data_IF_542294426062
#
_entry.id   IF_542294426062
#
_cell.length_a   1.000
_cell.length_b   1.000
_cell.length_c   1.000
_cell.angle_alpha   90.00
_cell.angle_beta   90.00
_cell.angle_gamma   90.00
#
_symmetry.space_group_name_H-M   'P 1'
#
loop_
_entity.id
_entity.type
_entity.pdbx_description
1 polymer ?
#
# COMPACT_ATOMS: atom_id res chain seq x y z
N UNK A 1 -8.77 -7.33 3.87
CA UNK A 1 -8.96 -9.10 3.94
C UNK A 1 -7.53 -9.07 3.99
N UNK A 2 -6.33 -9.22 5.02
CA UNK A 2 -5.17 -9.44 4.99
C UNK A 2 -4.80 -10.50 4.18
N UNK A 3 -3.94 -10.56 3.37
CA UNK A 3 -3.41 -11.38 2.28
C UNK A 3 -2.14 -11.80 2.24
N UNK A 4 -1.21 -11.00 3.37
CA UNK A 4 -0.01 -11.43 3.71
C UNK A 4 0.11 -10.85 5.13
N UNK A 5 0.46 -11.65 6.25
CA UNK A 5 1.08 -10.99 7.59
C UNK A 5 2.23 -12.01 7.47
N UNK A 6 3.54 -11.28 7.96
CA UNK A 6 4.70 -11.56 7.95
C UNK A 6 4.82 -11.34 10.07
N UNK A 7 5.33 -12.46 10.44
CA UNK A 7 5.37 -12.24 12.08
C UNK A 7 6.28 -11.19 12.34
N UNK A 8 5.95 -10.29 13.42
CA UNK A 8 7.05 -9.16 14.01
C UNK A 8 7.39 -7.98 12.98
N UNK A 9 5.95 -8.03 11.99
CA UNK A 9 6.18 -6.66 10.78
C UNK A 9 5.69 -5.38 12.02
N UNK A 10 6.20 -4.73 10.81
CA UNK A 10 6.57 -2.67 11.77
C UNK A 10 6.05 -2.25 10.71
N UNK A 11 5.62 -2.41 9.35
CA UNK A 11 5.06 -1.91 8.52
C UNK A 11 3.80 -2.44 8.10
N UNK A 12 2.37 -1.43 7.60
CA UNK A 12 1.42 -2.15 7.08
C UNK A 12 1.48 -1.56 5.74
N UNK A 13 1.51 -2.38 4.48
CA UNK A 13 0.88 -1.88 3.17
C UNK A 13 -0.40 -2.13 3.34
N UNK A 14 -1.35 -1.07 2.60
CA UNK A 14 -2.88 -0.92 2.31
C UNK A 14 -2.84 -0.65 1.13
N UNK A 15 -3.42 -1.81 0.00
CA UNK A 15 -3.34 -1.87 -1.40
C UNK A 15 -4.55 -1.89 -1.86
N UNK A 16 -4.81 -1.97 -2.98
CA UNK A 16 -5.94 -2.32 -3.88
C UNK A 16 -6.14 -2.09 -5.27
N UNK A 17 -6.73 -3.33 -5.75
CA UNK A 17 -6.76 -3.82 -7.46
C UNK A 17 -5.64 -4.19 -7.84
N UNK A 18 -4.95 -3.75 -8.69
CA UNK A 18 -3.24 -4.20 -9.36
C UNK A 18 -2.18 -4.11 -8.30
N UNK A 19 -2.44 -2.73 -7.55
CA UNK A 19 -1.40 -2.39 -6.32
C UNK A 19 -1.63 -3.64 -5.78
N UNK A 20 -1.77 -4.41 -4.86
CA UNK A 20 -2.02 -5.55 -4.43
C UNK A 20 -0.77 -6.95 -4.77
N UNK A 21 -0.85 -6.78 -6.46
CA UNK A 21 -0.34 -7.65 -6.53
C UNK A 21 1.21 -6.84 -6.70
N UNK A 22 1.74 -5.75 -6.70
CA UNK A 22 2.76 -4.79 -6.71
C UNK A 22 3.11 -4.97 -5.24
N UNK A 23 2.52 -4.76 -4.45
CA UNK A 23 3.11 -4.90 -2.67
C UNK A 23 3.19 -6.51 -2.47
N UNK A 24 2.67 -7.46 -3.16
CA UNK A 24 3.49 -9.21 -2.71
C UNK A 24 4.42 -9.06 -3.71
N UNK A 25 4.93 -8.60 -4.60
CA UNK A 25 6.10 -8.54 -4.90
C UNK A 25 7.08 -8.08 -4.43
N UNK A 26 6.68 -6.56 -3.74
CA UNK A 26 7.36 -5.60 -2.77
C UNK A 26 7.71 -6.84 -1.39
N UNK A 27 6.85 -7.29 -1.12
CA UNK A 27 7.55 -8.11 0.18
C UNK A 27 8.00 -9.61 0.32
N UNK A 28 7.76 -10.09 -1.12
CA UNK A 28 9.05 -10.90 -1.53
C UNK A 28 10.38 -10.43 -1.23
N UNK A 29 10.61 -9.40 -2.22
CA UNK A 29 12.30 -8.62 -2.54
C UNK A 29 12.60 -7.96 -0.97
N UNK A 30 11.37 -7.70 -0.05
CA UNK A 30 12.16 -7.38 1.67
C UNK A 30 12.05 -8.18 1.74
N UNK A 31 11.45 -9.84 2.24
CA UNK A 31 12.07 -10.61 2.48
C UNK A 31 13.17 -10.93 2.54
N UNK A 32 13.67 -10.99 1.26
CA UNK A 32 14.88 -11.04 1.17
C UNK A 32 16.14 -10.13 2.03
N UNK A 33 15.96 -9.02 2.85
CA UNK A 33 16.36 -8.28 3.08
C UNK A 33 16.16 -8.27 4.72
N UNK A 34 15.27 -9.44 5.19
CA UNK A 34 14.97 -9.54 6.31
C UNK A 34 13.93 -8.34 6.67
N UNK A 35 13.47 -7.53 5.95
CA UNK A 35 12.07 -6.79 6.19
C UNK A 35 11.05 -7.57 6.40
N UNK A 36 9.75 -6.82 6.94
CA UNK A 36 8.33 -8.08 7.40
C UNK A 36 7.48 -6.89 7.12
N UNK A 37 6.46 -7.30 6.35
CA UNK A 37 5.24 -6.37 6.25
C UNK A 37 3.72 -7.15 6.29
N UNK A 38 2.74 -6.46 6.53
CA UNK A 38 1.75 -7.12 6.53
C UNK A 38 1.36 -6.20 5.44
N UNK A 39 0.66 -7.46 4.64
CA UNK A 39 -0.31 -6.78 3.30
C UNK A 39 -1.80 -6.84 3.54
N UNK A 40 -3.04 -5.57 3.52
CA UNK A 40 -4.48 -5.58 3.58
C UNK A 40 -4.61 -5.24 2.13
N UNK A 41 -5.21 -6.36 1.52
CA UNK A 41 -6.66 -5.68 0.44
C UNK A 41 -7.81 -5.20 0.37
N UNK A 42 -7.69 -3.58 0.35
CA UNK A 42 -8.87 -3.06 1.07
C UNK A 42 -9.87 -2.85 -0.23
N UNK A 43 -10.19 -3.78 -1.39
CA UNK A 43 -10.96 -3.71 -1.59
C UNK A 43 -11.96 -4.82 -1.30
N UNK A 44 -11.61 -5.83 -0.02
CA UNK A 44 -12.59 -6.89 0.73
C UNK A 44 -13.02 -6.45 1.61
N UNK A 45 -12.46 -5.09 2.26
CA UNK A 45 -12.94 -4.42 3.28
C UNK A 45 -13.90 -2.91 2.84
N UNK A 46 -14.94 -3.24 2.31
CA UNK A 46 -16.23 -2.09 1.86
C UNK A 46 -17.46 -2.42 2.55
N UNK A 47 -17.62 -1.97 3.57
CA UNK A 47 -16.91 -0.06 4.08
C UNK A 47 -15.70 -0.29 4.93
N UNK A 48 -14.78 0.33 4.76
CA UNK A 48 -13.56 0.40 5.23
C UNK A 48 -13.96 0.16 7.05
N UNK A 49 -13.49 -1.18 7.14
CA UNK A 49 -13.33 -1.52 8.97
C UNK A 49 -12.05 -0.75 9.83
N UNK A 50 -12.80 0.80 10.13
CA UNK A 50 -11.94 1.38 10.83
C UNK A 50 -11.38 0.54 11.97
N UNK A 51 -12.50 -0.53 12.57
CA UNK A 51 -11.57 -1.01 14.13
C UNK A 51 -10.21 -1.83 13.62
N UNK A 52 -10.87 -2.70 12.51
CA UNK A 52 -9.58 -3.86 11.92
C UNK A 52 -8.01 -2.93 11.55
N UNK A 53 -8.57 -1.70 10.75
CA UNK A 53 -7.59 -1.40 10.24
C UNK A 53 -6.86 -0.11 11.32
N UNK A 54 -7.55 0.43 12.44
CA UNK A 54 -6.71 1.01 13.48
C UNK A 54 -5.79 -0.03 14.32
N UNK A 55 -6.91 -1.43 14.63
CA UNK A 55 -5.71 -2.50 15.62
C UNK A 55 -4.55 -3.03 14.47
N UNK A 56 -4.67 -3.16 13.57
CA UNK A 56 -3.54 -3.75 12.29
C UNK A 56 -2.23 -2.66 12.54
N UNK A 57 -2.44 -1.77 12.52
CA UNK A 57 -1.92 -0.01 11.89
C UNK A 57 -1.52 0.21 13.67
N UNK A 58 -1.93 -0.41 14.38
CA UNK A 58 -1.51 0.63 15.63
C UNK A 58 0.49 0.18 15.88
N UNK A 59 0.93 1.33 15.73
CA UNK A 59 1.86 1.48 16.43
C UNK A 59 2.93 1.19 14.95
N UNK A 60 2.73 1.26 13.79
CA UNK A 60 3.31 0.50 12.68
C UNK A 60 3.59 1.45 11.55
N UNK A 61 4.10 1.62 10.94
CA UNK A 61 4.77 2.59 9.60
C UNK A 61 3.78 1.66 8.57
N UNK A 62 2.74 2.33 7.79
CA UNK A 62 1.69 2.15 7.49
C UNK A 62 2.09 3.22 5.75
N UNK A 63 1.68 2.54 4.17
CA UNK A 63 1.54 2.82 3.66
C UNK A 63 0.48 2.52 2.69
N UNK A 64 -0.19 3.36 1.87
CA UNK A 64 -1.01 3.55 1.44
C UNK A 64 -0.63 3.46 -0.24
N UNK A 65 -0.64 2.14 -1.29
CA UNK A 65 -0.45 2.27 -2.51
C UNK A 65 -2.04 2.13 -3.19
N UNK A 66 -2.14 2.70 -4.32
CA UNK A 66 -3.53 2.84 -5.25
C UNK A 66 -3.27 3.49 -6.52
N UNK A 67 -3.99 2.99 -7.53
CA UNK A 67 -3.92 3.60 -9.08
C UNK A 67 -4.77 4.49 -9.31
N UNK A 68 -5.05 5.32 -8.51
CA UNK A 68 -6.36 6.45 -8.81
C UNK A 68 -5.91 7.68 -8.09
N UNK A 69 -6.33 8.80 -8.20
CA UNK A 69 -6.11 10.27 -7.57
C UNK A 69 -5.93 10.06 -5.93
N UNK A 70 -5.39 10.90 -5.85
CA UNK A 70 -5.37 11.29 -4.45
C UNK A 70 -6.44 11.42 -3.72
N UNK A 71 -7.25 12.25 -4.12
CA UNK A 71 -8.61 12.76 -4.02
C UNK A 71 -9.72 11.79 -4.00
N UNK A 72 -10.13 11.42 -2.93
CA UNK A 72 -11.64 10.64 -2.90
C UNK A 72 -11.18 9.36 -2.91
N UNK A 73 -9.65 8.70 -2.96
CA UNK A 73 -9.16 7.76 -2.78
C UNK A 73 -9.26 6.95 -2.05
N UNK A 74 -8.10 5.71 -1.34
CA UNK A 74 -8.29 4.32 -0.37
C UNK A 74 -7.02 5.42 0.39
N UNK A 75 -6.11 6.25 0.14
CA UNK A 75 -5.35 6.99 0.87
C UNK A 75 -5.78 7.99 1.96
N UNK A 76 -6.73 8.66 1.37
CA UNK A 76 -8.11 10.11 2.07
C UNK A 76 -8.75 9.14 2.72
N UNK A 77 -9.12 7.93 2.64
CA UNK A 77 -10.00 7.50 3.13
C UNK A 77 -9.10 7.10 4.52
N UNK A 78 -8.07 5.96 4.57
CA UNK A 78 -7.47 5.72 5.71
C UNK A 78 -6.65 6.71 6.18
N UNK A 79 -6.54 7.91 5.99
CA UNK A 79 -5.96 9.14 6.54
C UNK A 79 -6.76 10.31 7.31
N UNK A 80 -8.68 10.27 6.99
CA UNK A 80 -9.20 10.50 8.07
C UNK A 80 -9.50 9.78 9.09
N UNK A 81 -9.36 8.38 8.92
CA UNK A 81 -9.05 7.85 10.51
C UNK A 81 -7.72 8.65 11.41
N UNK A 82 -7.39 9.21 11.30
CA UNK A 82 -6.42 10.05 11.92
C UNK A 82 -4.61 8.86 11.39
N UNK A 83 -4.74 8.47 10.96
CA UNK A 83 -3.48 7.21 10.78
C UNK A 83 -2.24 7.98 9.84
N UNK A 84 -1.44 8.29 9.89
CA UNK A 84 -0.27 8.76 9.43
C UNK A 84 0.05 7.64 8.41
N UNK A 85 -0.06 8.41 7.02
CA UNK A 85 0.29 7.54 5.95
C UNK A 85 1.69 7.51 5.07
N UNK A 86 2.14 6.97 4.17
CA UNK A 86 3.15 7.09 3.32
C UNK A 86 2.17 6.83 2.10
N UNK A 87 1.71 7.51 1.42
CA UNK A 87 0.56 7.72 0.52
C UNK A 87 1.43 7.42 -1.26
N UNK A 88 1.42 6.14 -1.80
CA UNK A 88 1.50 5.95 -3.50
C UNK A 88 0.57 6.37 -4.46
N UNK A 89 -0.24 7.01 -5.06
CA UNK A 89 -0.76 6.85 -6.26
C UNK A 89 -0.64 8.05 -7.47
N UNK A 90 -1.44 7.78 -8.17
CA UNK A 90 -1.22 8.36 -9.52
C UNK A 90 -1.74 10.31 -9.12
N UNK A 91 -0.76 10.80 -9.44
CA UNK A 91 -0.92 12.11 -9.22
C UNK A 91 -1.51 12.99 -10.33
N UNK A 92 -1.32 12.28 -11.37
CA UNK A 92 -1.67 12.77 -12.67
C UNK A 92 -2.33 12.24 -13.79
N UNK A 93 -3.15 12.81 -14.90
CA UNK A 93 -4.00 12.25 -15.54
C UNK A 93 -3.18 10.76 -16.72
N UNK A 94 -3.71 9.40 -16.31
CA UNK A 94 -2.62 8.61 -16.85
C UNK A 94 -2.74 8.49 -18.49
N UNK A 95 -1.54 7.95 -19.00
CA UNK A 95 -1.12 8.13 -20.33
C UNK A 95 -1.42 6.71 -20.78
N UNK A 96 -1.44 6.92 -22.06
CA UNK A 96 -2.09 5.16 -22.79
C UNK A 96 0.26 5.17 -23.03
N UNK A 97 0.05 3.34 -22.18
CA UNK A 97 1.51 2.78 -22.23
C UNK A 97 0.99 1.59 -21.66
N UNK A 98 1.89 0.26 -21.51
CA UNK A 98 1.92 -0.94 -21.15
C UNK A 98 1.43 -0.50 -19.29
N UNK A 99 0.80 -1.57 -18.98
CA UNK A 99 -0.08 -1.40 -17.14
C UNK A 99 1.22 -1.49 -16.20
N UNK A 100 2.97 -2.13 -16.79
CA UNK A 100 4.02 -2.18 -16.08
C UNK A 100 4.80 -0.72 -16.41
N UNK A 101 4.50 -0.32 -17.57
CA UNK A 101 5.04 1.39 -17.36
C UNK A 101 4.41 2.25 -16.70
N UNK A 102 3.26 1.83 -16.40
CA UNK A 102 2.49 2.81 -16.02
C UNK A 102 2.50 3.39 -14.38
N UNK A 103 2.59 1.79 -14.44
CA UNK A 103 2.89 1.88 -12.44
C UNK A 103 4.21 2.60 -12.40
N UNK A 104 5.29 1.93 -12.49
CA UNK A 104 6.66 2.47 -12.88
C UNK A 104 7.03 3.89 -12.66
N UNK A 105 5.89 4.33 -13.93
CA UNK A 105 6.30 6.19 -14.61
C UNK A 105 5.50 6.98 -12.72
N UNK A 106 4.13 6.39 -12.21
CA UNK A 106 3.55 6.75 -11.57
C UNK A 106 3.87 6.78 -9.68
N UNK A 107 5.10 5.98 -9.61
CA UNK A 107 5.67 5.52 -8.59
C UNK A 107 5.08 4.43 -7.89
N UNK A 108 3.90 3.30 -7.95
CA UNK A 108 3.24 2.42 -6.96
C UNK A 108 3.47 1.45 -7.73
N UNK A 109 4.88 0.80 -8.22
CA UNK A 109 4.90 -0.54 -8.78
C UNK A 109 5.84 -1.02 -7.20
N UNK A 110 6.41 -2.51 -7.71
CA UNK A 110 7.06 -3.11 -6.10
C UNK A 110 8.43 -2.28 -6.06
N UNK A 111 8.73 -1.39 -6.74
CA UNK A 111 10.39 -0.66 -6.37
C UNK A 111 9.80 0.34 -5.73
N UNK A 112 9.19 1.16 -6.02
CA UNK A 112 7.83 2.54 -5.05
C UNK A 112 8.29 1.54 -3.93
N UNK A 113 7.03 1.06 -3.90
CA UNK A 113 6.49 0.27 -2.30
C UNK A 113 7.87 -0.20 -1.67
N UNK A 114 9.16 -0.81 -2.12
CA UNK A 114 9.96 -1.48 -1.27
C UNK A 114 10.83 -0.16 -0.96
N UNK A 115 11.19 1.18 -1.62
CA UNK A 115 12.01 2.26 -1.46
C UNK A 115 11.25 2.62 -0.09
N UNK A 116 9.60 3.13 -0.08
CA UNK A 116 9.08 3.29 0.71
C UNK A 116 9.01 2.73 2.08
N UNK A 117 8.99 1.48 2.12
CA UNK A 117 9.08 0.97 3.21
C UNK A 117 10.77 1.26 3.78
N UNK A 118 11.69 0.88 2.94
CA UNK A 118 12.90 1.15 3.26
C UNK A 118 13.31 2.79 4.12
N UNK A 119 12.16 3.40 3.67
CA UNK A 119 12.49 4.97 4.02
C UNK A 119 12.08 5.30 5.59
N UNK A 120 12.77 4.96 6.27
CA UNK A 120 11.95 5.22 7.39
C UNK A 120 12.00 6.59 8.04
#
# INVERSE_FOLDING_TARGET
KIVRKDQGAKTVIIAAGVTVHEALKAADLLATKKKKVIIIDAYSIKPLDEKTIRNVCKGKKVIVVEDHYPQGGLGEAVAALGIPIAHLAVKEIPRSGKPEELLHKYKIDAQAIVDAVKKA
#
